data_IF_127408908966
#
_entry.id   IF_127408908966
#
_cell.length_a   1.000
_cell.length_b   1.000
_cell.length_c   1.000
_cell.angle_alpha   90.00
_cell.angle_beta   90.00
_cell.angle_gamma   90.00
#
_symmetry.space_group_name_H-M   'P 1'
#
loop_
_entity.id
_entity.type
_entity.pdbx_description
1 polymer ?
#
# COMPACT_ATOMS: atom_id res chain seq x y z
N UNK A 1 20.79 -11.83 4.54
CA UNK A 1 19.44 -11.15 4.42
C UNK A 1 19.51 -10.25 3.49
N UNK A 2 19.54 -9.07 3.99
CA UNK A 2 19.65 -7.61 3.66
C UNK A 2 19.91 -7.58 1.59
N UNK A 3 21.45 -8.20 1.52
CA UNK A 3 22.14 -8.15 0.50
C UNK A 3 21.22 -9.02 -0.56
N UNK A 4 20.41 -9.84 -0.01
CA UNK A 4 19.40 -11.04 -0.95
C UNK A 4 18.34 -9.93 -1.50
N UNK A 5 17.62 -9.51 -0.48
CA UNK A 5 16.63 -8.84 -0.84
C UNK A 5 16.92 -6.76 -1.40
N UNK A 6 18.45 -6.22 -1.55
CA UNK A 6 18.73 -5.63 -2.22
C UNK A 6 18.45 -5.69 -3.62
N UNK A 7 19.06 -7.09 -3.48
CA UNK A 7 19.83 -8.08 -4.96
C UNK A 7 18.20 -7.78 -5.95
N UNK A 8 17.02 -8.12 -5.36
CA UNK A 8 15.96 -9.17 -5.47
C UNK A 8 14.59 -7.39 -5.72
N UNK A 9 15.41 -6.83 -4.61
CA UNK A 9 14.20 -5.30 -5.37
C UNK A 9 14.97 -4.63 -5.98
N UNK A 10 16.07 -4.98 -6.19
CA UNK A 10 16.81 -3.75 -7.47
C UNK A 10 16.36 -4.53 -8.92
N UNK A 11 16.44 -5.84 -8.89
CA UNK A 11 16.27 -6.49 -10.06
C UNK A 11 14.56 -6.34 -10.54
N UNK A 12 13.71 -6.52 -9.49
CA UNK A 12 12.32 -5.96 -9.82
C UNK A 12 12.18 -4.88 -10.12
N UNK A 13 13.06 -3.67 -10.00
CA UNK A 13 13.10 -2.26 -10.44
C UNK A 13 13.42 -1.76 -11.30
N UNK A 14 14.58 -2.12 -11.80
CA UNK A 14 15.14 -1.97 -13.09
C UNK A 14 14.21 -3.04 -14.23
N UNK A 15 13.94 -4.10 -13.62
CA UNK A 15 13.45 -4.78 -14.96
C UNK A 15 11.57 -3.84 -15.35
N UNK A 16 11.06 -3.30 -14.17
CA UNK A 16 10.08 -2.70 -14.21
C UNK A 16 9.96 -1.30 -14.92
N UNK A 17 11.43 -0.07 -14.79
CA UNK A 17 11.45 0.86 -15.50
C UNK A 17 12.15 0.22 -17.20
N UNK A 18 12.62 -0.69 -17.42
CA UNK A 18 13.23 -1.59 -18.60
C UNK A 18 11.77 -1.86 -19.64
N UNK A 19 10.82 -2.21 -18.93
CA UNK A 19 9.38 -2.44 -19.84
C UNK A 19 8.31 -1.30 -19.69
N UNK A 20 8.89 -0.09 -19.15
CA UNK A 20 7.93 0.91 -19.07
C UNK A 20 6.19 0.87 -19.53
N UNK A 21 5.98 0.15 -18.29
CA UNK A 21 4.94 -0.21 -17.56
C UNK A 21 4.65 0.36 -16.54
N UNK A 22 4.10 2.04 -16.39
CA UNK A 22 3.44 2.71 -15.63
C UNK A 22 3.89 2.17 -14.26
N UNK A 23 2.58 1.17 -14.08
CA UNK A 23 1.81 1.04 -12.60
C UNK A 23 3.38 -0.03 -11.95
N UNK A 24 3.42 -1.23 -12.50
CA UNK A 24 4.72 -1.84 -12.53
C UNK A 24 5.85 -0.92 -11.90
N UNK A 25 6.22 0.16 -12.81
CA UNK A 25 7.65 1.01 -12.35
C UNK A 25 7.58 1.81 -10.93
N UNK A 26 6.04 2.57 -10.57
CA UNK A 26 6.07 3.04 -10.01
C UNK A 26 5.74 1.99 -8.07
N UNK A 27 5.31 0.58 -8.22
CA UNK A 27 4.93 -0.54 -7.39
C UNK A 27 6.64 -0.23 -7.05
N UNK A 28 7.47 -1.35 -7.87
CA UNK A 28 8.69 -1.48 -7.62
C UNK A 28 10.06 -0.52 -7.60
N UNK A 29 9.65 0.33 -8.56
CA UNK A 29 11.34 1.24 -8.40
C UNK A 29 11.13 1.94 -6.66
N UNK A 30 9.47 2.87 -6.74
CA UNK A 30 9.16 3.07 -5.64
C UNK A 30 9.88 2.66 -4.40
N UNK A 31 9.11 1.25 -4.18
CA UNK A 31 9.24 0.38 -3.23
C UNK A 31 10.81 -0.06 -2.70
N UNK A 32 11.57 0.45 -3.96
CA UNK A 32 13.23 -0.37 -3.64
C UNK A 32 13.55 0.96 -3.36
N UNK A 33 13.01 2.38 -3.79
CA UNK A 33 13.91 3.71 -3.66
C UNK A 33 13.34 3.42 -1.58
N UNK A 34 12.35 3.26 -0.93
CA UNK A 34 11.52 3.68 -0.12
C UNK A 34 12.65 2.36 0.66
N UNK A 35 13.37 1.19 0.49
CA UNK A 35 14.03 0.15 0.86
C UNK A 35 15.21 0.94 0.98
N UNK A 36 16.02 1.81 0.31
CA UNK A 36 17.32 2.32 0.05
C UNK A 36 17.21 3.50 1.14
N UNK A 37 16.09 3.98 1.59
CA UNK A 37 16.48 5.49 2.26
C UNK A 37 17.33 5.34 3.36
N UNK A 38 17.51 4.61 4.12
CA UNK A 38 18.33 4.22 5.14
C UNK A 38 19.38 4.00 5.13
N UNK A 39 20.11 2.98 4.10
CA UNK A 39 21.07 3.15 4.02
C UNK A 39 21.60 3.44 2.82
N UNK A 40 21.34 3.88 2.31
CA UNK A 40 21.59 4.54 0.67
C UNK A 40 20.81 5.35 0.17
N UNK A 41 20.71 6.44 1.06
CA UNK A 41 20.03 7.57 0.33
C UNK A 41 19.94 8.12 -0.89
N UNK A 42 21.21 8.51 -1.34
CA UNK A 42 21.30 9.43 -2.82
C UNK A 42 20.89 8.38 -3.73
N UNK A 43 21.14 6.61 -3.83
CA UNK A 43 20.06 6.06 -4.29
C UNK A 43 19.23 5.96 -4.84
N UNK A 44 18.42 6.15 -3.05
CA UNK A 44 17.09 6.40 -3.05
C UNK A 44 16.03 7.28 -4.06
N UNK A 45 17.53 8.45 -3.77
CA UNK A 45 17.16 9.85 -5.00
C UNK A 45 16.64 9.34 -5.93
N UNK A 46 17.90 8.89 -6.45
CA UNK A 46 18.54 8.18 -8.20
C UNK A 46 17.15 7.51 -8.68
N UNK A 47 16.37 6.29 -8.22
CA UNK A 47 15.59 5.81 -8.24
C UNK A 47 13.81 6.55 -8.59
N UNK A 48 13.98 7.80 -7.58
CA UNK A 48 12.86 8.58 -7.39
C UNK A 48 12.69 9.46 -8.50
N UNK A 49 14.22 10.25 -9.12
CA UNK A 49 14.08 10.59 -9.70
C UNK A 49 13.94 10.37 -11.30
N UNK A 50 14.62 8.31 -11.47
CA UNK A 50 14.15 8.37 -12.80
C UNK A 50 12.27 8.38 -12.84
N UNK A 51 11.76 7.68 -11.40
CA UNK A 51 10.44 7.65 -12.19
C UNK A 51 9.85 9.20 -12.65
N UNK A 52 10.68 10.19 -11.77
CA UNK A 52 9.72 11.52 -12.18
C UNK A 52 9.78 12.58 -13.38
N UNK A 53 11.27 11.31 -13.91
CA UNK A 53 11.29 12.46 -15.38
C UNK A 53 10.97 10.91 -16.34
N UNK A 54 10.19 9.98 -16.12
CA UNK A 54 9.96 8.97 -16.44
C UNK A 54 8.61 9.05 -16.89
N UNK A 55 7.36 9.25 -15.65
CA UNK A 55 6.07 9.54 -15.50
C UNK A 55 6.09 10.98 -14.80
N UNK A 56 6.50 12.45 -15.26
CA UNK A 56 5.61 13.58 -14.47
C UNK A 56 5.08 13.62 -14.06
N UNK A 57 3.68 12.73 -14.51
CA UNK A 57 1.95 13.52 -14.22
C UNK A 57 2.01 12.70 -12.74
N UNK A 58 2.51 11.54 -12.19
CA UNK A 58 2.52 11.26 -11.14
C UNK A 58 3.26 11.41 -9.34
N UNK A 59 3.03 12.02 -8.61
CA UNK A 59 3.07 12.53 -7.76
C UNK A 59 3.37 11.69 -6.60
N UNK A 60 4.96 11.81 -6.29
CA UNK A 60 5.78 11.13 -5.44
C UNK A 60 6.82 11.56 -4.39
N UNK A 61 6.21 13.18 -4.05
CA UNK A 61 6.68 14.09 -3.16
C UNK A 61 6.96 13.77 -2.14
N UNK A 62 6.24 12.96 -1.11
CA UNK A 62 6.62 12.49 0.06
C UNK A 62 7.41 11.05 0.28
N UNK A 63 7.88 10.42 -1.08
CA UNK A 63 9.06 9.60 -1.01
C UNK A 63 10.31 10.26 -0.68
N UNK A 64 10.68 11.69 -1.65
CA UNK A 64 11.78 12.47 -1.09
C UNK A 64 12.00 12.86 0.23
N UNK A 65 11.18 12.81 0.90
CA UNK A 65 11.40 13.41 2.43
C UNK A 65 12.83 12.55 3.31
N UNK A 66 11.88 11.38 3.09
CA UNK A 66 13.20 10.63 4.25
C UNK A 66 14.84 10.43 3.78
N UNK A 67 14.90 10.10 2.06
CA UNK A 67 15.72 10.32 1.69
C UNK A 67 16.80 11.75 2.36
N UNK A 68 16.39 12.68 1.71
CA UNK A 68 16.78 13.86 2.05
C UNK A 68 17.05 13.99 3.51
N UNK A 69 16.45 13.64 4.77
CA UNK A 69 16.68 13.66 5.74
C UNK A 69 17.92 13.17 6.14
N UNK A 70 17.82 11.72 5.36
CA UNK A 70 19.29 11.22 6.46
C UNK A 70 20.23 11.45 5.35
N UNK A 71 20.35 12.32 3.99
CA UNK A 71 21.42 12.80 3.84
C UNK A 71 21.65 14.34 4.60
N UNK A 72 21.19 14.47 5.81
CA UNK A 72 21.47 15.57 6.33
C UNK A 72 21.22 17.28 5.86
N UNK A 73 20.38 16.81 4.58
CA UNK A 73 19.63 17.92 3.65
C UNK A 73 18.56 18.33 4.10
N UNK A 74 18.55 19.08 5.27
CA UNK A 74 17.05 19.89 5.92
C UNK A 74 16.48 20.77 5.03
N UNK A 75 16.90 21.48 4.17
CA UNK A 75 16.03 22.54 3.60
C UNK A 75 15.68 21.79 2.21
N UNK A 76 16.06 20.49 1.51
CA UNK A 76 15.82 20.16 0.79
C UNK A 76 14.51 19.10 0.81
N UNK A 77 14.59 18.49 2.35
CA UNK A 77 13.53 17.67 2.80
C UNK A 77 12.18 18.85 2.99
N UNK A 78 12.35 20.13 3.95
CA UNK A 78 11.33 21.23 4.37
C UNK A 78 10.66 21.36 2.78
N UNK A 79 11.53 21.68 1.53
CA UNK A 79 11.00 21.94 0.38
C UNK A 79 9.93 20.76 -0.10
N UNK A 80 10.00 19.40 0.19
CA UNK A 80 9.36 18.66 -0.51
C UNK A 80 8.23 18.47 0.72
N UNK A 81 8.49 18.55 1.88
CA UNK A 81 7.30 18.69 2.75
C UNK A 81 6.38 19.84 2.39
N UNK A 82 6.56 21.09 2.32
CA UNK A 82 5.80 22.38 2.01
C UNK A 82 5.26 21.66 0.74
N UNK A 83 5.88 21.33 -0.02
CA UNK A 83 5.34 21.13 -2.21
C UNK A 83 4.09 19.81 -1.68
N UNK A 84 4.34 18.38 -0.73
CA UNK A 84 2.85 17.87 -0.35
C UNK A 84 2.19 18.09 0.19
N UNK A 85 2.23 19.43 1.31
CA UNK A 85 1.32 20.20 2.30
C UNK A 85 0.52 20.24 1.17
N UNK A 86 1.37 21.43 0.19
CA UNK A 86 0.18 22.24 -0.75
C UNK A 86 -0.87 21.39 -1.93
N UNK A 87 0.02 19.93 -1.89
CA UNK A 87 -0.70 19.59 -2.91
C UNK A 87 -2.07 18.40 -2.28
N UNK A 88 -1.39 17.88 -1.11
CA UNK A 88 -2.36 17.23 -0.32
C UNK A 88 -4.11 18.49 0.11
N UNK A 89 -3.30 19.46 0.26
CA UNK A 89 -4.56 20.70 0.53
C UNK A 89 -5.36 21.24 -1.02
N UNK A 90 -4.87 21.28 -2.23
CA UNK A 90 -5.26 21.61 -3.10
C UNK A 90 -5.84 20.22 -3.43
N UNK A 91 -5.78 19.31 -3.91
CA UNK A 91 -6.12 17.70 -4.03
C UNK A 91 -7.82 17.77 -2.89
N UNK A 92 -7.50 18.34 -1.99
CA UNK A 92 -8.61 18.27 -0.92
C UNK A 92 -9.14 17.05 -0.67
N UNK A 93 -8.14 16.22 -0.41
CA UNK A 93 -7.51 15.11 -0.20
C UNK A 93 -7.99 14.23 1.41
N UNK A 94 -9.18 13.86 1.52
CA UNK A 94 -9.48 12.69 2.52
C UNK A 94 -8.30 11.82 2.95
N UNK A 95 -7.68 11.65 2.49
CA UNK A 95 -6.92 10.77 2.95
C UNK A 95 -5.93 10.77 4.33
N UNK A 96 -6.34 10.79 5.14
CA UNK A 96 -6.17 10.48 6.56
C UNK A 96 -4.32 9.95 6.95
N UNK A 97 -4.58 8.76 6.01
CA UNK A 97 -2.98 8.01 6.26
C UNK A 97 -1.86 8.96 5.17
N UNK A 98 -2.08 9.71 4.13
CA UNK A 98 -1.34 10.80 3.44
C UNK A 98 -1.22 12.48 4.44
N UNK A 99 -2.05 12.00 4.80
CA UNK A 99 -1.93 14.02 6.03
C UNK A 99 -0.95 13.09 7.24
N UNK A 100 -1.49 11.92 7.94
CA UNK A 100 -0.31 11.71 8.79
C UNK A 100 0.98 11.28 8.47
N UNK A 101 1.60 10.91 7.45
CA UNK A 101 2.58 10.56 7.16
C UNK A 101 3.40 12.56 6.87
N UNK A 102 2.73 12.62 6.19
CA UNK A 102 3.29 14.47 6.07
C UNK A 102 3.11 15.45 7.47
N UNK A 103 2.72 15.28 8.37
CA UNK A 103 2.95 15.45 9.58
C UNK A 103 3.96 14.62 10.55
N UNK A 104 4.12 13.29 10.55
CA UNK A 104 5.00 12.29 10.73
C UNK A 104 6.24 12.94 10.16
N UNK A 105 6.42 13.86 9.06
CA UNK A 105 7.90 14.04 8.28
C UNK A 105 8.17 15.56 8.63
N UNK A 106 7.12 16.17 8.84
CA UNK A 106 7.12 17.51 9.69
C UNK A 106 7.50 17.56 11.04
N UNK A 107 7.57 16.66 11.68
CA UNK A 107 7.99 16.23 13.29
C UNK A 107 9.36 15.82 13.33
N UNK A 108 9.64 15.14 12.46
CA UNK A 108 11.15 14.43 12.22
C UNK A 108 12.05 15.28 11.73
N UNK A 109 11.41 16.23 11.09
CA UNK A 109 12.02 17.53 10.22
C UNK A 109 12.34 18.15 11.67
N UNK A 110 11.47 18.49 12.18
CA UNK A 110 11.51 19.92 13.71
C UNK A 110 12.46 18.99 14.32
N UNK A 111 12.43 17.54 14.93
CA UNK A 111 13.45 17.24 15.52
C UNK A 111 14.57 17.54 15.23
N UNK A 112 15.62 16.99 14.31
CA UNK A 112 16.03 17.22 13.52
C UNK A 112 16.90 18.52 13.67
N UNK A 113 16.05 19.72 13.58
CA UNK A 113 16.33 21.07 13.69
C UNK A 113 16.42 21.41 14.71
N UNK A 114 16.46 20.78 16.03
CA UNK A 114 16.25 21.17 16.62
C UNK A 114 14.94 22.55 17.13
N UNK A 115 13.55 22.32 16.53
CA UNK A 115 12.99 23.12 16.50
C UNK A 115 11.42 22.44 17.50
N UNK A 116 10.60 23.21 18.48
CA UNK A 116 9.90 22.52 19.53
C UNK A 116 8.20 22.33 18.50
N UNK A 117 8.71 20.75 18.87
CA UNK A 117 7.25 20.05 17.70
C UNK A 117 5.73 20.06 18.49
N UNK A 118 4.61 20.22 17.86
CA UNK A 118 3.57 19.69 18.50
C UNK A 118 2.89 18.27 18.50
N UNK A 119 3.43 17.62 19.55
CA UNK A 119 3.35 16.32 19.30
C UNK A 119 1.67 15.95 19.69
N UNK A 120 0.58 16.80 19.60
CA UNK A 120 -0.48 16.61 19.74
C UNK A 120 -1.35 16.20 18.69
N UNK A 121 -1.15 17.06 17.76
CA UNK A 121 -1.13 16.46 16.32
C UNK A 121 -1.34 15.19 15.56
N UNK A 122 0.03 15.05 16.31
CA UNK A 122 0.49 13.18 15.76
C UNK A 122 -0.24 12.23 16.38
N UNK A 123 -0.87 12.24 18.19
CA UNK A 123 -1.16 11.70 18.36
C UNK A 123 -2.66 11.85 17.82
N UNK A 124 -3.30 12.86 17.32
CA UNK A 124 -4.66 13.00 16.59
C UNK A 124 -4.90 11.92 15.54
N UNK A 125 -3.82 12.16 14.43
CA UNK A 125 -3.71 11.64 13.47
C UNK A 125 -3.24 9.89 13.16
N UNK A 126 -2.98 9.87 14.55
CA UNK A 126 -2.34 7.87 15.12
C UNK A 126 -4.02 7.73 15.44
N UNK A 127 -4.24 8.51 16.03
CA UNK A 127 -5.85 8.02 16.89
C UNK A 127 -6.77 7.48 15.46
N UNK A 128 -7.02 8.62 14.76
CA UNK A 128 -7.74 8.45 13.44
C UNK A 128 -7.45 7.41 12.37
N UNK A 129 -6.00 7.16 12.48
CA UNK A 129 -5.86 6.03 11.50
C UNK A 129 -6.03 5.01 12.09
N UNK A 130 -5.80 4.45 13.83
CA UNK A 130 -6.37 3.72 14.07
C UNK A 130 -7.53 3.12 14.13
N UNK A 131 -8.75 4.40 14.18
CA UNK A 131 -9.73 3.83 14.27
C UNK A 131 -10.53 3.67 12.58
N UNK A 132 -9.81 3.95 11.94
CA UNK A 132 -10.02 3.49 10.33
C UNK A 132 -9.12 2.05 10.25
N UNK A 133 -8.38 1.74 10.22
CA UNK A 133 -8.24 0.69 10.08
C UNK A 133 -8.67 -0.59 10.95
N UNK A 134 -8.86 0.14 12.06
CA UNK A 134 -10.00 -0.68 12.86
C UNK A 134 -11.63 -1.24 12.55
N UNK A 135 -11.74 -0.48 11.93
CA UNK A 135 -13.33 -0.38 10.75
C UNK A 135 -12.99 -1.39 9.62
N UNK A 136 -12.03 -1.33 8.62
CA UNK A 136 -11.72 -1.53 7.48
C UNK A 136 -11.29 -3.32 8.13
N UNK A 137 -10.63 -3.28 9.03
CA UNK A 137 -10.56 -4.93 9.56
C UNK A 137 -11.89 -5.56 10.40
N UNK A 138 -12.35 -4.94 10.72
CA UNK A 138 -14.15 -5.36 10.71
C UNK A 138 -14.49 -5.52 9.96
N UNK A 139 -15.02 -4.54 9.04
CA UNK A 139 -15.79 -5.40 7.63
C UNK A 139 -15.36 -6.28 7.11
N UNK A 140 -13.41 -6.05 6.80
CA UNK A 140 -12.86 -7.48 6.13
C UNK A 140 -13.49 -8.78 6.69
N UNK A 141 -13.11 -8.87 8.36
CA UNK A 141 -14.11 -10.18 8.70
C UNK A 141 -15.78 -10.30 8.46
N UNK A 142 -15.98 -9.48 8.83
CA UNK A 142 -17.87 -9.37 8.51
C UNK A 142 -17.75 -10.18 7.04
N UNK A 143 -17.12 -9.70 5.61
CA UNK A 143 -17.04 -9.83 4.32
C UNK A 143 -16.54 -11.22 4.17
N UNK A 144 -15.64 -12.10 5.02
CA UNK A 144 -14.85 -13.25 5.06
C UNK A 144 -16.06 -14.05 5.62
N UNK A 145 -16.59 -13.92 6.59
CA UNK A 145 -17.83 -14.50 7.67
C UNK A 145 -19.05 -14.71 6.62
N UNK A 146 -19.26 -13.94 5.20
CA UNK A 146 -20.46 -13.89 4.42
C UNK A 146 -20.22 -14.82 3.58
N UNK A 147 -18.80 -14.96 2.84
CA UNK A 147 -18.47 -15.52 2.03
C UNK A 147 -18.29 -16.95 2.37
N UNK A 148 -17.71 -16.99 3.84
CA UNK A 148 -17.81 -18.45 4.02
C UNK A 148 -18.88 -19.17 4.31
N UNK A 149 -20.33 -18.49 4.41
CA UNK A 149 -21.72 -18.69 4.62
C UNK A 149 -22.13 -19.09 3.61
N UNK A 150 -22.02 -18.37 2.25
CA UNK A 150 -22.58 -18.40 1.07
C UNK A 150 -21.85 -19.84 0.24
N UNK A 151 -20.59 -19.95 0.51
CA UNK A 151 -19.77 -20.89 0.09
C UNK A 151 -20.77 -22.15 0.79
N UNK A 152 -20.92 -22.58 2.37
CA UNK A 152 -21.04 -23.74 2.65
C UNK A 152 -22.74 -23.77 2.05
N UNK A 153 -23.32 -22.82 2.45
CA UNK A 153 -24.98 -22.92 1.35
C UNK A 153 -24.51 -23.93 0.02
N UNK A 154 -24.26 -22.69 -0.87
CA UNK A 154 -23.82 -23.23 -2.36
C UNK A 154 -23.58 -25.26 -2.26
N UNK A 155 -22.61 -25.56 -1.38
CA UNK A 155 -22.15 -26.62 -1.19
C UNK A 155 -23.56 -27.73 -0.46
N UNK A 156 -23.98 -27.16 0.16
CA UNK A 156 -25.15 -27.69 0.59
C UNK A 156 -26.56 -28.26 -0.68
N UNK A 157 -26.54 -27.17 -1.04
CA UNK A 157 -26.97 -26.80 -2.71
C UNK A 157 -26.74 -28.44 -3.36
N UNK A 158 -25.42 -28.39 -3.80
CA UNK A 158 -24.87 -29.23 -4.73
C UNK A 158 -24.87 -30.43 -4.38
N UNK A 159 -24.68 -30.74 -3.05
CA UNK A 159 -25.23 -32.31 -2.51
C UNK A 159 -26.63 -32.39 -2.30
N UNK A 160 -27.38 -31.34 -2.06
CA UNK A 160 -28.51 -31.94 -2.63
C UNK A 160 -29.27 -32.48 -4.09
N UNK A 161 -28.45 -31.28 -4.94
CA UNK A 161 -28.91 -31.96 -6.42
C UNK A 161 -27.96 -33.44 -6.80
N UNK A 162 -27.52 -33.06 -6.01
CA UNK A 162 -26.30 -34.64 -6.10
C UNK A 162 -27.07 -36.20 -6.13
N UNK A 163 -27.60 -35.94 -4.80
CA UNK A 163 -28.79 -36.71 -4.04
C UNK A 163 -29.80 -37.38 -4.75
N UNK A 164 -30.58 -36.04 -5.15
CA UNK A 164 -31.87 -35.84 -5.64
C UNK A 164 -31.86 -36.49 -7.10
N UNK A 165 -30.50 -36.25 -8.10
CA UNK A 165 -30.11 -36.89 -9.19
C UNK A 165 -30.08 -38.45 -8.64
N UNK A 166 -29.24 -39.17 -8.00
CA UNK A 166 -28.73 -40.34 -7.75
C UNK A 166 -30.36 -41.31 -7.60
N UNK A 167 -31.01 -40.31 -6.97
CA UNK A 167 -32.46 -41.16 -6.95
C UNK A 167 -33.47 -41.40 -7.75
N UNK A 168 -33.24 -40.12 -8.78
CA UNK A 168 -33.71 -40.40 -10.28
C UNK A 168 -33.72 -41.24 -10.91
N UNK A 169 -32.01 -41.55 -11.06
CA UNK A 169 -31.39 -42.75 -11.81
C UNK A 169 -31.09 -43.74 -11.20
N UNK A 170 -31.96 -44.43 -9.59
CA UNK A 170 -31.89 -45.27 -9.74
C UNK A 170 -33.65 -45.87 -9.45
N UNK A 171 -34.68 -45.08 -9.34
CA UNK A 171 -35.65 -45.41 -9.73
C UNK A 171 -36.08 -45.52 -11.23
N UNK A 172 -35.45 -45.06 -11.79
CA UNK A 172 -35.45 -44.85 -13.31
C UNK A 172 -34.46 -46.18 -14.13
N UNK A 173 -33.82 -46.60 -13.49
CA UNK A 173 -33.06 -48.24 -13.66
C UNK A 173 -34.00 -49.37 -12.70
N UNK A 174 -34.79 -48.83 -11.82
CA UNK A 174 -35.94 -49.94 -11.38
C UNK A 174 -36.92 -49.88 -12.15
N UNK A 175 -37.73 -49.41 -12.91
CA UNK A 175 -38.78 -49.00 -13.81
C UNK A 175 -37.85 -49.52 -15.43
N UNK A 176 -36.96 -49.81 -15.30
CA UNK A 176 -36.45 -50.42 -16.83
C UNK A 176 -36.64 -51.79 -16.53
N UNK A 177 -36.69 -52.63 -15.10
CA UNK A 177 -36.35 -53.95 -14.75
C UNK A 177 -37.83 -54.75 -14.37
N UNK A 178 -38.71 -53.83 -14.46
CA UNK A 178 -40.32 -53.95 -14.34
C UNK A 178 -41.09 -54.08 -15.36
#
# INVERSE_FOLDING_TARGET
MRDSADYYLRLAADSALAKNIEWYAHHFARNYADFLYDFNPKASIRYLRLLKERYPEREILGSYVMPWINLGELDSARKYIEKNTLDLERSHSDDIASHALNYAYQFILGVKENKPVDISRLGQYCDSLYTVKSQTEKAERERLVDQNRLRRENLRLEMSRQRTFSILVIVSLLSILV
#
